data_IF_977551613931
#
_entry.id   IF_977551613931
#
_cell.length_a   1.000
_cell.length_b   1.000
_cell.length_c   1.000
_cell.angle_alpha   90.00
_cell.angle_beta   90.00
_cell.angle_gamma   90.00
#
_symmetry.space_group_name_H-M   'P 1'
#
loop_
_entity.id
_entity.type
_entity.pdbx_description
1 polymer ?
#
# COMPACT_ATOMS: atom_id res chain seq x y z
N UNK A 1 38.02 89.94 -10.05
CA UNK A 1 37.14 90.68 -8.95
C UNK A 1 35.84 89.39 -8.24
N UNK A 2 36.72 89.48 -7.24
CA UNK A 2 36.11 88.64 -5.84
C UNK A 2 35.08 87.50 -5.95
N UNK A 3 34.36 86.77 -5.59
CA UNK A 3 34.77 86.37 -4.12
C UNK A 3 34.88 85.38 -3.13
N UNK A 4 35.73 84.53 -2.73
CA UNK A 4 35.82 83.05 -1.86
C UNK A 4 34.39 83.44 -1.08
N UNK A 5 33.99 81.83 -0.98
CA UNK A 5 33.54 81.95 0.48
C UNK A 5 33.31 80.42 0.79
N UNK A 6 34.11 80.45 1.93
CA UNK A 6 34.24 78.92 3.02
C UNK A 6 33.05 78.50 3.17
N UNK A 7 32.82 76.83 2.91
CA UNK A 7 32.04 76.49 3.76
C UNK A 7 32.72 74.71 4.38
N UNK A 8 32.51 74.75 5.37
CA UNK A 8 33.21 74.31 6.65
C UNK A 8 32.44 73.02 6.07
N UNK A 9 33.56 72.02 6.78
CA UNK A 9 32.94 70.13 6.72
C UNK A 9 32.24 69.95 8.25
N UNK A 10 31.08 69.66 7.71
CA UNK A 10 30.45 68.53 8.96
C UNK A 10 30.67 67.57 8.92
N UNK A 11 31.46 66.82 9.70
CA UNK A 11 32.12 65.24 9.93
C UNK A 11 30.84 64.75 10.54
N UNK A 12 29.66 64.17 9.92
CA UNK A 12 28.74 63.57 10.19
C UNK A 12 29.40 61.61 10.11
N UNK A 13 29.25 61.64 11.40
CA UNK A 13 29.83 59.78 11.62
C UNK A 13 28.26 59.57 11.41
N UNK A 14 28.29 58.78 10.46
CA UNK A 14 26.88 57.74 9.99
C UNK A 14 27.46 56.23 10.73
N UNK A 15 26.77 56.04 11.68
CA UNK A 15 26.69 54.60 12.43
C UNK A 15 25.82 53.76 11.25
N UNK A 16 26.17 53.18 10.83
CA UNK A 16 24.98 51.60 9.76
C UNK A 16 25.09 50.60 10.88
N UNK A 17 23.83 50.74 11.61
CA UNK A 17 23.58 49.27 12.71
C UNK A 17 23.53 48.53 11.68
N UNK A 18 24.05 47.33 11.26
CA UNK A 18 23.92 46.28 10.56
C UNK A 18 22.92 45.49 11.03
N UNK A 19 21.51 45.51 10.91
CA UNK A 19 20.59 44.22 11.55
C UNK A 19 20.99 43.20 10.82
N UNK A 20 22.17 42.35 11.45
CA UNK A 20 21.90 40.99 11.32
C UNK A 20 20.80 40.14 11.63
N UNK A 21 19.86 40.23 10.64
CA UNK A 21 18.93 39.26 10.45
C UNK A 21 19.47 37.67 10.54
N UNK A 22 19.52 37.38 11.68
CA UNK A 22 19.98 35.44 12.07
C UNK A 22 18.92 35.17 11.11
N UNK A 23 19.06 34.80 9.50
CA UNK A 23 18.36 33.47 8.84
C UNK A 23 18.84 31.87 9.54
N UNK A 24 18.06 31.64 10.46
CA UNK A 24 18.19 30.62 11.46
C UNK A 24 18.15 29.48 10.00
N UNK A 25 18.83 29.27 9.56
CA UNK A 25 18.85 28.32 8.62
C UNK A 25 18.15 27.07 9.41
N UNK A 26 16.94 26.77 9.43
CA UNK A 26 16.49 25.77 9.56
C UNK A 26 17.15 23.56 9.57
N UNK A 27 17.73 23.64 10.44
CA UNK A 27 18.60 22.17 10.04
C UNK A 27 17.25 21.47 9.81
N UNK A 28 17.57 20.39 8.58
CA UNK A 28 16.67 19.81 8.24
C UNK A 28 16.73 18.78 9.17
N UNK A 29 15.69 17.87 9.49
CA UNK A 29 15.95 16.56 10.26
C UNK A 29 16.41 15.64 9.64
N UNK A 30 18.27 15.44 10.43
CA UNK A 30 18.83 14.17 9.87
C UNK A 30 17.94 12.41 9.39
N UNK A 31 18.32 12.17 8.22
CA UNK A 31 18.07 10.80 8.56
C UNK A 31 18.31 9.56 9.26
N UNK A 32 17.31 8.91 9.94
CA UNK A 32 17.66 8.29 11.00
C UNK A 32 18.66 7.27 10.95
N UNK A 33 20.11 7.01 11.54
CA UNK A 33 21.12 6.05 11.21
C UNK A 33 20.48 4.80 10.92
N UNK A 34 19.74 4.22 11.79
CA UNK A 34 18.91 2.49 11.25
C UNK A 34 18.58 2.54 9.71
N UNK A 35 17.94 3.81 9.17
CA UNK A 35 17.35 3.87 7.78
C UNK A 35 18.50 3.54 6.73
N UNK A 36 19.53 4.51 6.82
CA UNK A 36 20.90 4.32 6.04
C UNK A 36 21.64 2.79 6.11
N UNK A 37 21.17 2.34 6.93
CA UNK A 37 21.39 1.20 7.37
C UNK A 37 20.86 -0.08 6.11
N UNK A 38 19.65 -0.07 5.62
CA UNK A 38 18.73 -0.75 4.97
C UNK A 38 18.70 -0.38 3.83
N UNK A 39 19.30 -1.17 2.82
CA UNK A 39 19.95 -0.96 1.41
C UNK A 39 20.62 -0.03 0.72
N UNK A 40 21.53 0.45 2.04
CA UNK A 40 21.92 1.94 1.68
C UNK A 40 21.29 3.08 1.75
N UNK A 41 20.30 3.32 2.39
CA UNK A 41 19.11 4.22 2.91
C UNK A 41 18.33 4.71 1.53
N UNK A 42 18.06 3.49 0.56
CA UNK A 42 17.45 3.99 -0.83
C UNK A 42 16.20 4.31 -0.12
N UNK A 43 15.11 3.78 1.12
CA UNK A 43 14.21 3.78 0.77
C UNK A 43 14.02 4.98 2.22
N UNK A 44 15.04 5.35 2.49
CA UNK A 44 14.44 6.59 3.60
C UNK A 44 13.83 7.94 2.52
N UNK A 45 13.08 8.56 3.35
CA UNK A 45 12.33 9.49 3.08
C UNK A 45 13.02 10.33 3.26
N UNK A 46 13.37 11.46 2.32
CA UNK A 46 13.78 13.04 2.03
C UNK A 46 14.20 13.90 3.07
N UNK A 47 14.73 14.49 3.66
CA UNK A 47 14.84 15.26 4.73
C UNK A 47 13.52 16.42 4.25
N UNK A 48 12.57 16.93 5.52
CA UNK A 48 11.24 17.75 5.41
C UNK A 48 12.10 18.61 6.34
N UNK A 49 11.74 19.70 5.95
CA UNK A 49 11.92 21.45 6.29
C UNK A 49 11.50 21.06 8.09
N UNK A 50 10.18 20.67 8.14
CA UNK A 50 9.23 20.06 9.81
C UNK A 50 9.30 18.62 9.86
N UNK A 51 9.84 18.37 10.99
CA UNK A 51 8.84 17.33 11.31
C UNK A 51 7.59 16.98 11.84
N UNK A 52 7.23 15.87 10.60
CA UNK A 52 5.76 15.81 10.85
C UNK A 52 5.04 15.46 12.16
N UNK A 53 4.30 15.73 12.41
CA UNK A 53 3.50 16.12 13.90
C UNK A 53 3.07 14.26 14.47
N UNK A 54 2.64 13.61 13.67
CA UNK A 54 2.76 12.04 13.88
C UNK A 54 4.09 11.90 14.51
N UNK A 55 5.03 12.25 13.91
CA UNK A 55 6.82 11.64 15.15
C UNK A 55 6.79 12.36 16.33
N UNK A 56 5.59 13.06 17.11
CA UNK A 56 6.27 13.22 18.19
C UNK A 56 7.09 13.39 18.81
N UNK A 57 7.56 13.26 19.71
CA UNK A 57 8.35 13.89 20.97
C UNK A 57 9.65 12.34 21.86
N UNK A 58 8.66 11.55 21.82
CA UNK A 58 9.24 9.97 22.39
C UNK A 58 10.23 9.47 21.64
N UNK A 59 11.32 8.90 22.24
CA UNK A 59 11.96 8.28 20.88
C UNK A 59 11.45 7.04 20.96
N UNK A 60 11.61 6.06 19.71
CA UNK A 60 11.07 4.94 20.27
C UNK A 60 11.36 3.73 19.06
N UNK A 61 11.50 2.57 19.09
CA UNK A 61 11.28 1.31 17.90
C UNK A 61 9.90 1.22 17.54
N UNK A 62 10.05 0.81 15.80
CA UNK A 62 9.08 0.93 15.08
C UNK A 62 9.57 -0.93 14.54
N UNK A 63 8.56 -1.60 14.60
CA UNK A 63 7.89 -2.95 13.50
C UNK A 63 7.17 -2.94 12.92
N UNK A 64 6.97 -3.82 11.59
CA UNK A 64 6.42 -4.66 11.12
C UNK A 64 6.18 -5.63 10.96
N UNK A 65 5.07 -6.60 11.45
CA UNK A 65 4.73 -7.38 11.55
C UNK A 65 4.24 -7.97 10.43
N UNK A 66 4.68 -9.26 9.38
CA UNK A 66 4.70 -8.96 8.10
C UNK A 66 3.74 -10.85 8.26
N UNK A 67 3.11 -11.57 7.62
CA UNK A 67 2.80 -13.04 7.92
C UNK A 67 3.73 -13.43 6.61
N UNK A 68 3.60 -12.78 5.27
CA UNK A 68 4.46 -13.45 4.06
C UNK A 68 4.93 -12.19 3.24
N UNK A 69 6.17 -12.24 3.65
CA UNK A 69 7.45 -10.97 2.76
C UNK A 69 7.28 -11.24 1.21
N UNK A 70 7.18 -12.64 0.38
CA UNK A 70 8.03 -13.37 -0.24
C UNK A 70 6.70 -12.63 -1.54
N UNK A 71 6.23 -11.26 -1.93
CA UNK A 71 5.76 -10.86 -3.36
C UNK A 71 5.88 -9.48 -3.22
N UNK A 72 5.76 -9.11 -4.49
CA UNK A 72 6.26 -7.71 -4.89
C UNK A 72 4.97 -6.54 -4.41
N UNK A 73 3.68 -7.09 -4.10
CA UNK A 73 2.99 -5.82 -3.29
C UNK A 73 3.74 -6.08 -1.80
N UNK A 74 4.01 -6.81 -0.98
CA UNK A 74 4.53 -6.92 0.13
C UNK A 74 6.32 -6.41 0.43
N UNK A 75 6.84 -6.64 -0.50
CA UNK A 75 8.18 -5.80 -0.66
C UNK A 75 7.87 -4.17 -0.93
N UNK A 76 7.05 -3.60 -1.38
CA UNK A 76 6.95 -2.16 -1.86
C UNK A 76 6.29 -1.70 -0.87
N UNK A 77 5.10 -2.39 0.09
CA UNK A 77 4.75 -2.17 0.95
C UNK A 77 5.70 -2.26 2.58
N UNK A 78 6.57 -2.84 2.26
CA UNK A 78 7.68 -2.86 3.54
C UNK A 78 8.05 -1.69 3.14
N UNK A 79 9.09 -1.40 1.71
CA UNK A 79 9.73 0.08 1.47
C UNK A 79 8.86 1.14 1.83
N UNK A 80 7.50 1.09 1.42
CA UNK A 80 6.84 2.21 2.34
C UNK A 80 6.84 2.61 3.01
N UNK A 81 6.92 1.42 4.51
CA UNK A 81 6.46 1.37 5.47
C UNK A 81 8.10 2.08 6.18
N UNK A 82 9.34 1.46 5.59
CA UNK A 82 10.15 2.17 6.21
C UNK A 82 10.66 3.59 5.64
N UNK A 83 10.14 4.39 4.54
CA UNK A 83 10.16 5.51 4.12
C UNK A 83 9.02 6.11 5.19
N UNK A 84 7.75 5.70 5.75
CA UNK A 84 7.42 6.71 6.23
C UNK A 84 7.76 7.04 7.60
N UNK A 85 8.24 5.89 8.36
CA UNK A 85 8.79 5.47 9.62
C UNK A 85 10.46 6.24 9.44
N UNK A 86 10.99 6.70 8.73
CA UNK A 86 12.19 7.44 8.33
C UNK A 86 12.08 8.94 8.37
N UNK A 87 10.70 9.24 8.08
CA UNK A 87 10.55 10.85 8.29
C UNK A 87 10.73 11.43 9.68
N UNK A 88 10.53 10.34 10.72
CA UNK A 88 10.49 10.77 12.26
C UNK A 88 11.84 10.75 13.10
N UNK A 89 12.64 11.67 13.02
CA UNK A 89 14.38 11.66 13.73
C UNK A 89 14.27 10.70 15.51
N UNK A 90 12.83 10.73 15.84
CA UNK A 90 13.05 10.05 17.00
C UNK A 90 12.30 8.74 16.89
N UNK A 91 12.27 7.94 15.91
CA UNK A 91 12.34 6.51 15.92
C UNK A 91 13.88 6.30 16.09
N UNK A 92 13.85 5.23 16.72
CA UNK A 92 15.41 4.56 16.76
C UNK A 92 16.03 3.25 16.01
N UNK A 93 14.85 2.84 15.81
CA UNK A 93 15.12 1.26 15.00
C UNK A 93 13.48 0.70 14.29
N UNK A 94 14.13 0.28 13.11
CA UNK A 94 13.07 -0.55 12.63
C UNK A 94 13.61 -2.02 12.73
N UNK A 95 12.20 -2.59 12.95
CA UNK A 95 12.27 -4.37 12.65
C UNK A 95 11.34 -4.82 11.67
N UNK A 96 11.79 -5.65 10.97
CA UNK A 96 10.75 -6.56 10.02
C UNK A 96 10.27 -8.37 10.54
N UNK A 97 9.50 -8.60 10.54
CA UNK A 97 9.06 -9.99 10.54
C UNK A 97 8.75 -10.24 9.52
N UNK A 98 9.16 -11.48 9.07
CA UNK A 98 8.12 -12.54 8.02
C UNK A 98 7.51 -13.84 8.63
N UNK A 99 6.70 -13.58 8.25
CA UNK A 99 5.74 -15.40 9.41
C UNK A 99 5.61 -15.99 7.93
N UNK A 100 6.33 -16.45 6.62
CA UNK A 100 6.93 -17.09 6.23
C UNK A 100 4.88 -17.78 5.53
N UNK A 101 4.16 -16.96 5.33
CA UNK A 101 3.10 -18.19 5.35
C UNK A 101 2.29 -18.81 6.67
N UNK A 102 3.12 -18.80 7.75
CA UNK A 102 3.11 -19.35 8.67
C UNK A 102 2.21 -18.66 9.72
N UNK A 103 1.35 -19.14 10.53
CA UNK A 103 0.04 -18.61 11.22
C UNK A 103 0.87 -18.71 12.64
N UNK A 104 1.24 -20.16 12.96
CA UNK A 104 2.46 -19.94 14.61
C UNK A 104 3.32 -18.83 14.35
N UNK A 105 4.06 -18.85 13.21
CA UNK A 105 5.28 -18.17 13.27
C UNK A 105 4.90 -16.65 13.57
N UNK A 106 3.63 -16.20 12.52
CA UNK A 106 3.68 -14.89 12.86
C UNK A 106 3.17 -14.55 14.32
N UNK A 107 2.18 -15.79 15.21
CA UNK A 107 1.87 -15.20 15.74
C UNK A 107 3.29 -15.38 16.88
N UNK A 108 4.52 -16.24 16.67
CA UNK A 108 5.46 -15.74 17.84
C UNK A 108 6.59 -14.95 17.27
N UNK A 109 6.48 -14.30 16.20
CA UNK A 109 7.23 -13.28 15.82
C UNK A 109 6.78 -11.75 17.07
N UNK A 110 5.09 -11.42 16.67
CA UNK A 110 4.27 -10.65 17.27
C UNK A 110 4.92 -10.51 18.26
N UNK A 111 4.92 -11.83 19.54
CA UNK A 111 4.55 -11.91 20.84
C UNK A 111 6.28 -11.71 21.01
N UNK A 112 7.29 -12.13 20.35
CA UNK A 112 9.25 -11.69 20.63
C UNK A 112 8.82 -10.49 20.58
N UNK A 113 8.73 -9.50 19.59
CA UNK A 113 8.62 -7.69 19.17
C UNK A 113 7.90 -7.34 20.36
N UNK A 114 6.55 -7.58 21.41
CA UNK A 114 5.75 -7.30 22.16
C UNK A 114 6.68 -7.45 23.74
N UNK A 115 7.57 -8.69 23.87
CA UNK A 115 8.96 -9.31 25.02
C UNK A 115 9.92 -8.38 24.82
N UNK A 116 10.23 -7.87 23.68
CA UNK A 116 11.60 -6.94 23.32
C UNK A 116 11.39 -5.39 23.74
N UNK A 117 9.93 -4.74 23.90
CA UNK A 117 9.20 -3.94 24.33
C UNK A 117 9.70 -3.00 22.89
N UNK A 118 9.30 -3.28 22.10
CA UNK A 118 9.02 -2.99 20.67
C UNK A 118 7.60 -1.98 20.61
N UNK A 119 7.80 -0.39 20.60
CA UNK A 119 6.64 0.84 21.07
C UNK A 119 5.61 0.87 20.20
N UNK A 120 6.10 0.67 18.80
CA UNK A 120 4.93 0.67 17.64
C UNK A 120 5.01 -0.52 17.04
N UNK A 121 3.87 -1.40 17.02
CA UNK A 121 4.13 -2.69 15.79
C UNK A 121 3.19 -2.20 15.04
N UNK A 122 3.13 -1.91 13.76
CA UNK A 122 2.14 -2.53 12.87
C UNK A 122 2.08 -4.11 11.99
N UNK A 123 0.63 -4.61 11.88
CA UNK A 123 0.78 -6.02 11.84
C UNK A 123 0.12 -6.51 10.70
N UNK A 124 0.31 -6.76 9.67
CA UNK A 124 -0.58 -7.34 8.53
C UNK A 124 -1.08 -8.96 8.72
N UNK A 125 -2.42 -9.13 9.75
CA UNK A 125 -2.83 -10.45 10.18
C UNK A 125 -2.85 -10.92 8.67
N UNK A 126 -2.48 -11.64 8.25
CA UNK A 126 -2.99 -12.54 7.02
C UNK A 126 -4.15 -13.83 7.53
N UNK A 127 -4.01 -14.26 9.07
CA UNK A 127 -4.60 -15.26 9.72
C UNK A 127 -6.16 -14.76 10.42
N UNK A 128 -6.27 -13.36 9.91
CA UNK A 128 -7.19 -12.53 10.19
C UNK A 128 -7.67 -12.85 11.99
N UNK A 129 -8.30 -13.26 12.42
CA UNK A 129 -9.13 -13.29 13.53
C UNK A 129 -8.43 -14.34 14.82
N UNK A 130 -7.68 -15.36 14.18
CA UNK A 130 -6.80 -16.28 14.79
C UNK A 130 -5.01 -14.57 15.57
N UNK A 131 -5.21 -14.23 14.73
CA UNK A 131 -4.10 -13.39 15.17
C UNK A 131 -4.32 -12.58 16.71
N UNK A 132 -6.02 -12.58 16.80
CA UNK A 132 -5.84 -11.64 17.95
C UNK A 132 -5.80 -11.40 19.32
N UNK A 133 -5.63 -13.19 19.69
CA UNK A 133 -5.13 -13.33 20.96
C UNK A 133 -3.89 -12.12 21.00
N UNK A 134 -2.67 -12.82 20.39
CA UNK A 134 -0.75 -12.53 20.30
C UNK A 134 -1.08 -10.57 19.65
N UNK A 135 -2.15 -9.85 19.19
CA UNK A 135 -2.10 -8.85 19.11
C UNK A 135 -2.79 -7.88 20.33
N UNK A 136 -3.53 -8.29 20.87
CA UNK A 136 -3.94 -8.01 22.08
C UNK A 136 -3.04 -8.02 23.60
N UNK A 137 -2.30 -9.14 23.32
CA UNK A 137 -1.56 -9.23 24.45
C UNK A 137 -0.08 -8.41 24.42
N UNK A 138 0.03 -8.20 22.89
CA UNK A 138 1.15 -6.99 22.61
C UNK A 138 0.59 -5.46 23.10
N UNK A 139 -0.59 -5.58 22.60
CA UNK A 139 -1.05 -4.19 23.19
C UNK A 139 -1.51 -4.07 24.78
N UNK A 140 -1.46 -4.94 25.69
CA UNK A 140 -1.87 -5.10 26.79
C UNK A 140 -0.24 -4.91 27.14
N UNK A 141 0.76 -5.58 26.74
CA UNK A 141 2.35 -5.04 27.13
C UNK A 141 2.75 -3.73 26.95
N UNK A 142 2.04 -2.70 26.37
CA UNK A 142 2.30 -1.44 26.17
C UNK A 142 2.58 -0.98 24.69
N UNK A 143 2.55 -1.94 23.96
CA UNK A 143 3.16 -1.19 22.76
C UNK A 143 1.69 -0.71 21.70
N UNK A 144 2.11 0.31 21.32
CA UNK A 144 0.98 0.64 20.31
C UNK A 144 1.00 -0.23 18.90
N UNK A 145 -0.38 -0.70 18.91
CA UNK A 145 -0.20 -1.76 17.79
C UNK A 145 -1.58 -1.60 16.85
N UNK A 146 -1.04 -1.58 15.84
CA UNK A 146 -2.12 -1.59 14.97
C UNK A 146 -2.59 -2.59 13.55
N UNK A 147 -3.32 -3.38 13.52
CA UNK A 147 -3.34 -3.76 12.65
C UNK A 147 -3.78 -3.27 11.47
N UNK A 148 -3.61 -3.28 10.22
CA UNK A 148 -3.90 -2.84 8.61
C UNK A 148 -4.65 -3.81 7.64
N UNK A 149 -5.22 -3.47 6.60
CA UNK A 149 -5.64 -4.12 5.32
C UNK A 149 -6.80 -5.16 6.12
N UNK A 150 -6.52 -6.48 6.64
CA UNK A 150 -7.04 -7.30 7.68
C UNK A 150 -7.95 -7.56 8.72
N UNK A 151 -9.12 -7.51 8.77
CA UNK A 151 -9.48 -7.42 10.15
C UNK A 151 -9.38 -8.16 10.94
N UNK A 152 -9.25 -7.90 12.12
CA UNK A 152 -9.29 -9.17 13.38
C UNK A 152 -10.11 -9.58 14.11
N UNK A 153 -11.14 -8.59 14.09
CA UNK A 153 -12.05 -8.71 15.04
C UNK A 153 -11.84 -7.78 16.18
N UNK A 154 -12.48 -7.81 17.64
CA UNK A 154 -11.82 -7.14 18.71
C UNK A 154 -12.36 -5.64 18.45
N UNK A 155 -11.62 -4.96 19.46
CA UNK A 155 -12.16 -3.68 20.03
C UNK A 155 -11.21 -2.38 19.70
N UNK A 156 -11.15 -1.85 19.11
CA UNK A 156 -10.25 -0.63 19.40
C UNK A 156 -9.73 0.36 20.80
N UNK A 157 -8.91 0.69 21.38
CA UNK A 157 -8.36 1.19 22.17
C UNK A 157 -8.87 -0.19 23.49
N UNK A 158 -8.80 -1.71 23.15
CA UNK A 158 -9.13 -2.44 23.83
C UNK A 158 -8.03 -3.92 23.64
N UNK A 159 -8.26 -3.79 22.42
CA UNK A 159 -7.31 -4.89 21.97
C UNK A 159 -6.48 -5.03 20.86
N UNK A 160 -6.71 -3.53 20.79
CA UNK A 160 -5.14 -2.70 19.67
C UNK A 160 -5.99 -1.47 19.66
N UNK A 161 -4.79 -0.84 19.04
CA UNK A 161 -4.07 0.95 18.95
C UNK A 161 -5.62 1.51 18.29
N UNK A 162 -5.47 0.98 17.23
CA UNK A 162 -7.04 1.28 15.59
C UNK A 162 -6.32 0.20 14.67
N UNK A 163 -7.81 0.17 13.93
CA UNK A 163 -7.27 -0.52 12.87
C UNK A 163 -7.28 0.65 11.48
N UNK A 164 -6.60 -0.08 10.46
CA UNK A 164 -6.27 1.03 9.60
C UNK A 164 -6.69 -0.15 7.94
N UNK A 165 -7.45 0.25 7.48
CA UNK A 165 -8.07 -0.51 5.93
C UNK A 165 -9.03 0.21 5.20
N UNK A 166 -9.10 -0.52 4.03
CA UNK A 166 -10.05 0.39 3.10
C UNK A 166 -11.62 -0.53 3.55
N UNK A 167 -12.35 0.19 2.08
CA UNK A 167 -14.00 -0.71 2.15
C UNK A 167 -13.87 -1.75 1.04
N UNK A 168 -13.03 -2.91 1.54
CA UNK A 168 -12.71 -4.13 0.49
C UNK A 168 -14.39 -4.28 0.23
N UNK A 169 -15.23 -4.73 1.07
CA UNK A 169 -17.16 -4.78 0.59
C UNK A 169 -17.65 -3.86 -0.98
N UNK A 170 -16.80 -2.57 -0.92
CA UNK A 170 -17.29 -1.76 -1.76
C UNK A 170 -16.32 -2.16 -2.94
N UNK A 171 -14.67 -2.45 -2.95
CA UNK A 171 -14.13 -2.57 -4.26
C UNK A 171 -14.87 -4.20 -4.54
N UNK A 172 -15.27 -4.81 -3.91
CA UNK A 172 -15.84 -5.92 -4.56
C UNK A 172 -17.21 -6.12 -5.25
N UNK A 173 -17.88 -5.22 -4.79
CA UNK A 173 -19.56 -5.07 -5.82
C UNK A 173 -19.18 -3.72 -6.40
N UNK A 174 -17.72 -2.83 -6.68
CA UNK A 174 -17.67 -2.37 -7.77
C UNK A 174 -16.97 -2.71 -8.95
N UNK A 175 -16.19 -3.73 -8.77
CA UNK A 175 -15.59 -4.74 -9.69
C UNK A 175 -16.81 -5.68 -10.50
N UNK A 176 -17.44 -6.19 -9.30
CA UNK A 176 -18.41 -7.23 -9.56
C UNK A 176 -19.58 -6.04 -10.80
N UNK A 177 -19.91 -4.97 -10.45
CA UNK A 177 -20.68 -3.82 -11.37
C UNK A 177 -20.13 -3.82 -12.63
N UNK A 178 -19.25 -3.64 -12.50
CA UNK A 178 -18.05 -3.81 -13.99
C UNK A 178 -18.32 -4.63 -14.84
N UNK A 179 -17.90 -5.96 -14.27
CA UNK A 179 -18.64 -7.49 -14.83
C UNK A 179 -19.27 -7.56 -14.92
N UNK A 180 -20.41 -7.42 -14.33
CA UNK A 180 -21.94 -7.68 -14.78
C UNK A 180 -22.12 -6.55 -16.15
N UNK A 181 -21.93 -5.19 -16.07
CA UNK A 181 -21.70 -4.57 -17.38
C UNK A 181 -20.96 -4.87 -18.88
N UNK A 182 -19.90 -5.47 -18.15
CA UNK A 182 -19.39 -6.15 -19.24
C UNK A 182 -19.50 -7.46 -20.18
N UNK A 183 -20.22 -8.15 -19.10
CA UNK A 183 -20.87 -9.58 -19.56
C UNK A 183 -22.24 -9.64 -19.88
N UNK A 184 -23.18 -8.21 -19.81
CA UNK A 184 -24.34 -7.88 -19.89
C UNK A 184 -24.98 -9.30 -19.29
N UNK A 185 -24.65 -9.05 -18.21
CA UNK A 185 -25.44 -9.83 -17.01
C UNK A 185 -25.26 -11.49 -16.63
N UNK A 186 -24.45 -11.98 -17.61
CA UNK A 186 -24.46 -13.39 -17.77
C UNK A 186 -23.03 -14.07 -18.16
N UNK A 187 -22.27 -14.99 -17.65
CA UNK A 187 -21.38 -15.45 -17.77
C UNK A 187 -20.68 -16.33 -16.33
N UNK A 188 -19.30 -16.96 -16.80
CA UNK A 188 -18.70 -17.79 -15.67
C UNK A 188 -17.60 -17.26 -14.98
N UNK A 189 -17.37 -17.04 -13.68
CA UNK A 189 -16.90 -16.05 -13.10
C UNK A 189 -15.74 -16.66 -11.95
N UNK A 190 -14.28 -16.51 -11.89
CA UNK A 190 -13.82 -17.04 -10.76
C UNK A 190 -13.51 -15.94 -10.14
N UNK A 191 -12.84 -16.31 -8.73
CA UNK A 191 -12.15 -15.48 -7.91
C UNK A 191 -10.99 -15.56 -6.96
N UNK A 192 -9.97 -15.30 -7.29
CA UNK A 192 -8.81 -15.95 -6.68
C UNK A 192 -8.50 -15.20 -5.25
N UNK A 193 -8.38 -15.46 -3.97
CA UNK A 193 -8.75 -15.06 -3.16
C UNK A 193 -7.23 -14.88 -2.04
N UNK A 194 -6.69 -14.69 -1.04
CA UNK A 194 -6.06 -14.74 -0.32
C UNK A 194 -5.90 -15.87 0.68
N UNK A 195 -5.32 -16.32 1.81
CA UNK A 195 -5.51 -17.08 2.74
C UNK A 195 -6.94 -17.48 3.01
N UNK A 196 -7.22 -18.82 3.85
CA UNK A 196 -8.51 -18.78 4.41
C UNK A 196 -9.32 -17.67 5.52
N UNK A 197 -9.54 -17.40 5.78
CA UNK A 197 -10.76 -16.68 6.58
C UNK A 197 -9.78 -14.87 6.56
N UNK A 198 -9.73 -14.76 5.62
CA UNK A 198 -8.94 -12.86 5.76
C UNK A 198 -9.87 -12.47 5.20
N UNK A 199 -10.31 -11.37 5.77
CA UNK A 199 -11.47 -10.50 5.78
C UNK A 199 -11.64 -9.84 5.10
N UNK A 200 -10.17 -8.86 3.78
CA UNK A 200 -9.99 -8.51 2.31
C UNK A 200 -11.13 -9.30 1.67
N UNK A 201 -10.37 -10.63 1.22
CA UNK A 201 -11.07 -11.13 0.19
C UNK A 201 -12.27 -11.96 0.73
N UNK A 202 -12.94 -11.92 1.80
CA UNK A 202 -14.42 -12.12 2.38
C UNK A 202 -15.21 -10.88 2.25
N UNK A 203 -15.00 -9.63 2.56
CA UNK A 203 -15.65 -8.64 2.24
C UNK A 203 -15.44 -8.49 0.81
N UNK A 204 -14.65 -8.12 -0.11
CA UNK A 204 -14.69 -8.32 -1.79
C UNK A 204 -15.38 -9.71 -2.16
N UNK A 205 -15.70 -10.76 -1.49
CA UNK A 205 -16.95 -12.04 -2.53
C UNK A 205 -18.18 -11.38 -1.76
N UNK A 206 -18.16 -10.72 -0.18
CA UNK A 206 -19.87 -9.98 -0.16
C UNK A 206 -20.26 -9.47 -1.23
N UNK A 207 -19.32 -8.29 -1.46
CA UNK A 207 -19.00 -6.94 -2.55
C UNK A 207 -19.86 -7.54 -3.93
N UNK A 208 -19.27 -8.62 -4.27
CA UNK A 208 -19.38 -9.68 -5.53
C UNK A 208 -20.38 -9.68 -5.49
N UNK A 209 -21.01 -11.09 -4.06
CA UNK A 209 -22.29 -11.76 -4.92
C UNK A 209 -23.60 -10.64 -4.49
N UNK A 210 -23.31 -9.21 -3.80
CA UNK A 210 -24.22 -8.35 -4.00
C UNK A 210 -24.51 -7.95 -5.18
N UNK A 211 -23.24 -7.46 -6.14
CA UNK A 211 -23.21 -6.75 -7.54
C UNK A 211 -24.15 -8.26 -8.91
N UNK A 212 -23.88 -9.02 -8.25
CA UNK A 212 -24.28 -10.47 -9.01
C UNK A 212 -25.70 -10.49 -8.22
N UNK A 213 -26.38 -9.96 -7.76
CA UNK A 213 -27.85 -10.05 -7.61
C UNK A 213 -28.57 -9.85 -8.15
N UNK A 214 -29.75 -10.86 -8.97
CA UNK A 214 -30.40 -10.81 -10.15
C UNK A 214 -29.80 -10.99 -11.52
N UNK A 215 -28.87 -11.27 -11.64
CA UNK A 215 -27.49 -11.24 -12.83
C UNK A 215 -28.00 -13.16 -12.98
N UNK A 216 -27.46 -13.55 -14.53
CA UNK A 216 -26.92 -15.07 -14.71
C UNK A 216 -25.86 -15.24 -14.81
N UNK A 217 -24.83 -14.43 -13.87
CA UNK A 217 -23.20 -14.62 -13.65
C UNK A 217 -23.52 -15.89 -12.63
N UNK A 218 -22.62 -16.85 -13.35
CA UNK A 218 -22.30 -17.90 -12.73
C UNK A 218 -20.78 -17.96 -12.24
N UNK A 219 -20.83 -17.96 -10.65
CA UNK A 219 -19.81 -18.24 -9.72
C UNK A 219 -19.18 -19.84 -9.51
N UNK A 220 -17.92 -19.82 -10.38
CA UNK A 220 -17.52 -21.23 -10.40
C UNK A 220 -16.18 -21.20 -9.73
N UNK A 221 -15.82 -22.45 -9.72
CA UNK A 221 -15.01 -22.96 -8.44
C UNK A 221 -15.11 -22.90 -7.25
N UNK A 222 -14.10 -22.77 -6.08
CA UNK A 222 -14.16 -22.63 -4.80
C UNK A 222 -15.03 -21.60 -4.28
N UNK A 223 -15.84 -21.83 -3.07
CA UNK A 223 -16.43 -20.41 -2.68
C UNK A 223 -16.19 -20.15 -1.17
N UNK A 224 -15.72 -19.14 -0.51
CA UNK A 224 -16.26 -17.79 -1.47
C UNK A 224 -15.51 -17.37 -2.33
N UNK A 225 -14.21 -17.93 -2.55
CA UNK A 225 -12.75 -17.69 -3.55
C UNK A 225 -11.96 -18.82 -3.73
N UNK A 226 -11.05 -19.12 -4.80
CA UNK A 226 -9.71 -19.84 -4.64
C UNK A 226 -8.95 -19.27 -3.72
N UNK A 227 -8.66 -20.61 -2.87
CA UNK A 227 -7.08 -20.01 -1.90
C UNK A 227 -5.88 -20.02 -2.49
N UNK A 228 -5.08 -18.69 -2.92
CA UNK A 228 -4.07 -18.65 -3.31
C UNK A 228 -3.20 -17.87 -2.44
N UNK A 229 -3.29 -17.97 -1.05
CA UNK A 229 -2.39 -16.87 -0.29
C UNK A 229 -1.71 -16.03 -0.50
N UNK A 230 -2.32 -15.32 -1.91
CA UNK A 230 -1.62 -14.54 -2.34
C UNK A 230 0.00 -14.64 -2.93
N UNK A 231 -0.14 -16.28 -2.79
CA UNK A 231 1.08 -16.23 -3.31
C UNK A 231 1.22 -16.59 -5.08
N UNK A 232 2.26 -16.11 -6.49
CA UNK A 232 2.02 -16.28 -7.81
C UNK A 232 1.81 -17.39 -8.44
N UNK A 233 2.97 -18.23 -7.30
CA UNK A 233 2.77 -19.67 -7.99
C UNK A 233 1.62 -20.61 -8.02
N UNK A 234 1.14 -20.33 -6.57
CA UNK A 234 0.04 -21.13 -5.86
C UNK A 234 -1.17 -20.62 -6.92
N UNK A 235 -1.26 -19.39 -7.20
CA UNK A 235 -2.18 -18.73 -8.28
C UNK A 235 -1.87 -19.02 -9.42
N UNK A 236 -0.69 -19.64 -10.32
CA UNK A 236 -0.72 -20.37 -11.39
C UNK A 236 -1.40 -21.46 -11.57
N UNK A 237 -1.09 -22.35 -10.68
CA UNK A 237 -1.90 -23.83 -10.03
C UNK A 237 -3.27 -23.60 -9.76
N UNK A 238 -3.34 -22.85 -9.17
CA UNK A 238 -5.05 -22.49 -9.05
C UNK A 238 -5.56 -22.67 -10.61
N UNK A 239 -5.20 -21.70 -11.36
CA UNK A 239 -5.80 -20.98 -12.70
C UNK A 239 -5.70 -22.13 -13.40
N UNK A 240 -4.80 -22.94 -13.66
CA UNK A 240 -3.99 -23.70 -14.42
C UNK A 240 -5.52 -24.88 -13.85
N UNK A 241 -5.26 -25.62 -13.05
CA UNK A 241 -6.69 -26.09 -12.34
C UNK A 241 -8.08 -26.10 -12.80
N UNK A 242 -8.32 -24.28 -12.96
CA UNK A 242 -9.85 -24.00 -13.12
C UNK A 242 -10.11 -24.33 -14.40
N UNK A 243 -8.73 -23.33 -15.57
CA UNK A 243 -8.92 -23.72 -17.23
C UNK A 243 -8.95 -25.00 -17.33
N UNK A 244 -8.89 -26.34 -16.52
CA UNK A 244 -8.90 -27.88 -17.33
C UNK A 244 -9.81 -28.18 -16.78
N UNK A 245 -11.10 -27.62 -15.74
CA UNK A 245 -12.40 -27.94 -15.22
C UNK A 245 -13.27 -27.53 -15.72
N UNK A 246 -13.27 -26.28 -16.44
CA UNK A 246 -13.93 -25.33 -16.51
C UNK A 246 -13.78 -24.64 -18.65
N UNK A 247 -14.57 -25.37 -19.31
CA UNK A 247 -14.49 -24.67 -20.63
C UNK A 247 -14.62 -23.55 -21.04
N UNK A 248 -15.39 -22.90 -20.29
CA UNK A 248 -15.45 -21.42 -20.57
C UNK A 248 -15.40 -20.73 -18.70
N UNK A 249 -14.67 -19.42 -18.91
CA UNK A 249 -14.29 -18.74 -18.27
C UNK A 249 -14.38 -17.37 -18.89
N UNK A 250 -15.16 -16.44 -18.15
CA UNK A 250 -15.45 -15.11 -18.91
C UNK A 250 -14.75 -14.06 -18.32
N UNK A 251 -14.89 -14.62 -16.95
CA UNK A 251 -14.48 -12.92 -16.06
C UNK A 251 -13.57 -13.84 -14.75
N UNK A 252 -12.00 -13.35 -14.33
CA UNK A 252 -11.29 -13.43 -13.33
C UNK A 252 -11.44 -12.57 -12.35
N UNK A 253 -11.52 -12.39 -10.98
CA UNK A 253 -11.35 -11.54 -10.00
C UNK A 253 -9.76 -12.14 -9.22
N UNK A 254 -9.34 -11.21 -8.72
CA UNK A 254 -8.24 -11.72 -7.70
C UNK A 254 -7.37 -10.42 -7.22
N UNK A 255 -7.33 -11.26 -6.17
CA UNK A 255 -6.99 -9.53 -4.65
C UNK A 255 -5.37 -9.55 -5.26
N UNK A 256 -4.43 -10.66 -5.87
CA UNK A 256 -3.08 -10.27 -6.29
C UNK A 256 -3.13 -10.70 -7.51
N UNK A 257 -3.99 -9.43 -8.34
CA UNK A 257 -4.25 -9.94 -9.88
C UNK A 257 -2.93 -9.54 -10.84
N UNK A 258 -2.32 -9.02 -10.91
CA UNK A 258 -0.49 -9.49 -11.46
C UNK A 258 -0.46 -10.94 -12.03
N UNK A 259 -0.51 -11.92 -10.70
CA UNK A 259 -0.14 -13.01 -12.03
C UNK A 259 -1.40 -13.81 -12.73
N UNK A 260 -2.57 -13.65 -12.55
CA UNK A 260 -3.03 -13.77 -13.54
C UNK A 260 -3.01 -13.68 -15.37
N UNK A 261 -2.16 -12.63 -15.26
CA UNK A 261 -1.33 -12.13 -16.76
C UNK A 261 -0.14 -12.83 -16.47
N UNK A 262 0.75 -12.42 -15.74
CA UNK A 262 2.19 -13.04 -15.92
C UNK A 262 2.58 -14.33 -15.99
N UNK A 263 1.64 -15.15 -15.14
CA UNK A 263 1.32 -16.95 -15.11
C UNK A 263 1.22 -17.27 -16.79
N UNK A 264 0.81 -16.71 -17.93
CA UNK A 264 0.70 -16.90 -18.88
C UNK A 264 -0.28 -18.37 -18.94
N UNK A 265 -1.07 -18.80 -17.97
CA UNK A 265 -1.86 -20.01 -17.78
C UNK A 265 -2.82 -19.35 -19.19
N UNK A 266 -3.36 -18.77 -19.78
CA UNK A 266 -4.75 -18.76 -20.30
C UNK A 266 -3.83 -19.07 -21.85
N UNK A 267 -2.76 -17.95 -22.30
CA UNK A 267 -1.88 -18.34 -23.60
C UNK A 267 -1.46 -19.79 -23.57
N UNK A 268 -0.74 -20.44 -22.85
CA UNK A 268 -0.16 -21.82 -22.25
C UNK A 268 -1.71 -22.87 -23.15
N UNK A 269 -2.55 -22.57 -22.18
CA UNK A 269 -3.96 -23.30 -22.74
C UNK A 269 -4.72 -23.02 -24.01
N UNK A 270 -3.86 -22.64 -24.70
CA UNK A 270 -4.60 -22.00 -26.58
C UNK A 270 -5.93 -21.51 -25.86
N UNK A 271 -6.21 -20.61 -24.92
CA UNK A 271 -7.49 -19.74 -24.69
C UNK A 271 -7.43 -18.72 -24.68
N UNK A 272 -8.50 -17.47 -24.75
CA UNK A 272 -8.20 -15.89 -25.14
C UNK A 272 -7.98 -15.74 -23.44
N UNK A 273 -7.54 -14.36 -22.95
CA UNK A 273 -7.54 -13.93 -21.94
C UNK A 273 -9.14 -13.57 -21.41
N UNK A 274 -9.51 -14.11 -20.68
CA UNK A 274 -11.08 -13.35 -19.50
C UNK A 274 -10.95 -12.14 -19.64
N UNK A 275 -11.88 -11.39 -19.36
CA UNK A 275 -12.55 -10.31 -18.32
C UNK A 275 -11.38 -10.34 -16.69
N UNK A 276 -10.77 -9.25 -16.83
CA UNK A 276 -9.87 -8.90 -15.42
C UNK A 276 -10.22 -7.81 -14.36
N UNK A 277 -10.72 -8.34 -13.31
CA UNK A 277 -11.24 -7.17 -11.87
C UNK A 277 -9.81 -7.72 -10.99
N UNK A 278 -9.24 -5.99 -10.36
CA UNK A 278 -8.63 -6.64 -9.46
C UNK A 278 -7.72 -5.75 -9.05
N UNK A 279 -6.70 -5.69 -7.85
CA UNK A 279 -5.67 -4.58 -7.96
C UNK A 279 -4.87 -4.44 -8.83
N UNK A 280 -4.05 -3.25 -8.58
CA UNK A 280 -3.86 -3.02 -9.69
C UNK A 280 -2.70 -3.25 -9.90
N UNK A 281 -1.99 -3.91 -11.21
CA UNK A 281 -0.34 -3.93 -11.47
C UNK A 281 -0.24 -3.28 -12.55
N UNK A 282 1.41 -3.04 -13.13
CA UNK A 282 1.43 -2.07 -13.97
C UNK A 282 1.24 -3.74 -15.56
N UNK A 283 1.23 -4.85 -15.03
CA UNK A 283 0.77 -5.71 -16.38
C UNK A 283 -0.29 -5.02 -17.15
N UNK A 284 -1.30 -4.84 -16.10
CA UNK A 284 -2.58 -4.54 -16.92
C UNK A 284 -2.42 -3.85 -18.04
N UNK A 285 -1.72 -2.64 -18.02
CA UNK A 285 -1.38 -1.35 -18.88
C UNK A 285 -0.53 -2.04 -19.71
N UNK A 286 0.51 -2.75 -19.60
CA UNK A 286 1.63 -3.21 -20.65
C UNK A 286 0.75 -4.30 -21.57
N UNK A 287 -0.13 -5.25 -21.03
CA UNK A 287 -0.65 -6.06 -21.64
C UNK A 287 -2.22 -5.21 -22.46
N UNK A 288 -2.38 -4.23 -22.19
CA UNK A 288 -3.58 -3.74 -23.18
C UNK A 288 -2.55 -3.06 -23.79
N UNK A 289 -1.31 -2.30 -23.53
CA UNK A 289 -0.69 -1.79 -25.10
C UNK A 289 -0.57 -2.53 -26.13
N UNK A 290 -0.26 -3.67 -25.68
CA UNK A 290 0.49 -4.33 -26.42
C UNK A 290 -0.46 -5.17 -27.36
N UNK A 291 -1.54 -5.52 -26.81
CA UNK A 291 -2.78 -6.36 -27.57
C UNK A 291 -4.01 -5.38 -27.97
N UNK A 292 -4.11 -3.96 -27.76
CA UNK A 292 -4.15 -2.98 -28.78
C UNK A 292 -3.46 -2.41 -29.64
N UNK A 293 -2.43 -3.26 -30.24
CA UNK A 293 -1.78 -2.59 -31.29
C UNK A 293 -1.92 -4.45 -31.83
N UNK A 294 -2.19 -5.55 -31.50
CA UNK A 294 -2.40 -6.38 -32.41
C UNK A 294 -4.20 -6.51 -33.19
N UNK A 295 -4.95 -6.04 -31.87
CA UNK A 295 -6.59 -6.17 -32.34
C UNK A 295 -7.15 -4.83 -31.15
N UNK A 296 -6.98 -3.80 -32.26
CA UNK A 296 -7.83 -2.42 -31.92
C UNK A 296 -9.61 -2.77 -31.57
N UNK A 297 -9.95 -3.78 -32.52
CA UNK A 297 -11.13 -3.57 -32.20
C UNK A 297 -11.55 -4.35 -30.89
N UNK A 298 -10.94 -5.59 -30.50
CA UNK A 298 -11.21 -6.52 -29.36
C UNK A 298 -9.74 -6.47 -28.53
N UNK A 299 -9.61 -5.26 -27.51
CA UNK A 299 -8.80 -5.13 -26.90
C UNK A 299 -9.23 -5.50 -25.53
N UNK A 300 -7.73 -6.33 -25.18
CA UNK A 300 -7.68 -6.94 -23.62
C UNK A 300 -8.66 -5.95 -22.69
N UNK A 301 -9.82 -6.38 -22.08
CA UNK A 301 -10.74 -5.52 -21.05
C UNK A 301 -10.52 -6.03 -19.22
N UNK A 302 -10.01 -4.95 -18.51
CA UNK A 302 -9.66 -4.98 -17.25
C UNK A 302 -10.88 -3.76 -16.56
N UNK A 303 -10.90 -4.04 -15.08
CA UNK A 303 -11.01 -2.79 -14.12
C UNK A 303 -9.86 -3.03 -13.02
N UNK A 304 -9.66 -2.27 -12.48
CA UNK A 304 -9.08 -2.00 -11.33
C UNK A 304 -8.84 -0.87 -10.55
N UNK A 305 -9.01 -1.60 -9.15
CA UNK A 305 -9.02 -0.72 -8.19
C UNK A 305 -7.25 -0.61 -7.22
N UNK A 306 -7.21 0.60 -6.68
CA UNK A 306 -5.67 0.88 -6.41
C UNK A 306 -5.31 -0.55 -5.53
N UNK A 307 -4.16 -0.83 -5.56
CA UNK A 307 -3.43 -1.90 -4.59
C UNK A 307 -2.94 -1.53 -3.26
N UNK A 308 -3.27 -0.28 -3.23
CA UNK A 308 -3.64 0.22 -1.80
C UNK A 308 -2.06 0.34 -0.91
N UNK A 309 -0.99 0.14 -1.39
CA UNK A 309 0.12 0.18 -0.87
C UNK A 309 0.42 1.37 -0.09
N UNK A 310 -0.90 2.23 0.18
CA UNK A 310 -0.32 3.34 0.80
C UNK A 310 -0.97 3.21 2.39
N UNK A 311 -1.94 2.18 2.43
CA UNK A 311 -2.20 1.83 4.01
C UNK A 311 -1.37 1.71 4.70
N UNK A 312 -0.20 1.00 4.68
CA UNK A 312 1.37 0.83 5.54
C UNK A 312 1.94 2.09 6.27
N UNK A 313 1.48 3.53 5.55
CA UNK A 313 2.37 4.69 5.66
C UNK A 313 0.93 5.04 6.85
N UNK A 314 0.08 5.12 6.61
CA UNK A 314 -1.49 5.82 7.19
C UNK A 314 -1.17 4.49 8.76
N UNK A 315 -1.26 3.28 8.50
CA UNK A 315 -0.75 2.76 10.00
C UNK A 315 0.90 3.14 10.44
N UNK A 316 1.42 3.47 9.76
CA UNK A 316 2.81 3.88 10.49
C UNK A 316 2.62 4.87 10.99
N UNK A 317 1.81 5.86 10.98
CA UNK A 317 1.34 7.22 11.05
C UNK A 317 0.63 7.15 12.38
N UNK A 318 -0.30 6.44 12.59
CA UNK A 318 -1.12 5.90 13.96
C UNK A 318 -0.26 5.29 14.80
N UNK A 319 0.72 4.08 14.37
CA UNK A 319 1.61 3.73 15.20
C UNK A 319 2.59 4.30 16.17
N UNK A 320 3.34 5.26 14.88
CA UNK A 320 3.97 6.08 15.89
C UNK A 320 3.42 7.29 16.50
N UNK A 321 2.49 8.06 16.26
CA UNK A 321 1.73 9.03 17.28
C UNK A 321 1.03 8.35 18.03
N UNK A 322 0.66 7.35 18.35
CA UNK A 322 -0.10 6.22 19.76
C UNK A 322 1.19 6.49 20.73
N UNK A 323 2.50 5.72 20.12
CA UNK A 323 3.47 5.66 21.16
C UNK A 323 4.38 6.98 20.96
N UNK A 324 4.45 7.53 20.31
CA UNK A 324 5.17 8.98 20.54
C UNK A 324 4.73 9.84 21.84
N UNK A 325 3.63 10.05 21.30
CA UNK A 325 2.91 11.19 21.79
C UNK A 325 2.58 11.72 20.56
N UNK A 326 2.58 11.44 19.61
CA UNK A 326 2.11 12.42 17.78
C UNK A 326 0.78 12.48 17.73
N UNK A 327 0.55 13.43 17.11
CA UNK A 327 -1.03 13.52 16.14
C UNK A 327 -0.69 13.07 14.49
N UNK A 328 -1.48 12.48 14.31
CA UNK A 328 -2.25 12.28 12.92
C UNK A 328 -2.81 13.37 12.22
N UNK A 329 -2.63 14.35 11.64
CA UNK A 329 -3.18 15.80 11.46
C UNK A 329 -4.27 15.67 10.05
N UNK A 330 -3.39 15.92 8.87
CA UNK A 330 -4.15 15.99 7.44
C UNK A 330 -4.31 14.88 7.04
N UNK A 331 -5.08 15.38 6.06
CA UNK A 331 -5.47 14.18 4.60
C UNK A 331 -3.96 13.29 4.58
N UNK A 332 -3.74 12.41 4.49
CA UNK A 332 -2.58 11.86 3.69
C UNK A 332 -2.83 11.68 2.66
N UNK A 333 -1.57 12.84 1.77
CA UNK A 333 -1.60 12.94 0.18
C UNK A 333 -0.57 12.13 0.34
N UNK A 334 -0.76 11.27 -1.00
CA UNK A 334 0.62 10.13 -1.72
C UNK A 334 0.70 10.92 -2.97
N UNK A 335 2.14 10.74 -3.53
CA UNK A 335 2.17 11.32 -4.92
C UNK A 335 2.62 9.57 -5.60
N UNK A 336 2.05 9.01 -6.35
CA UNK A 336 2.07 8.02 -7.09
C UNK A 336 3.38 8.14 -8.11
N UNK A 337 3.73 7.37 -8.85
CA UNK A 337 4.87 6.91 -10.06
C UNK A 337 4.57 7.56 -11.22
N UNK A 338 3.61 8.54 -11.39
CA UNK A 338 3.21 9.61 -12.24
C UNK A 338 3.38 10.59 -12.33
N UNK A 339 3.27 11.16 -10.66
CA UNK A 339 3.68 12.23 -9.67
C UNK A 339 1.91 12.96 -9.64
N UNK A 340 0.83 11.90 -9.92
CA UNK A 340 -0.15 12.35 -9.42
C UNK A 340 -0.20 12.12 -7.92
N UNK A 341 -1.01 13.28 -7.02
CA UNK A 341 -1.58 13.60 -6.05
C UNK A 341 -2.66 12.84 -5.73
N UNK A 342 -2.88 12.22 -4.42
CA UNK A 342 -4.03 11.29 -4.18
C UNK A 342 -3.71 11.59 -2.93
N UNK A 343 -5.46 12.07 -2.46
CA UNK A 343 -5.78 12.35 -0.95
C UNK A 343 -6.59 10.62 -0.24
N UNK A 344 -5.63 10.12 0.47
CA UNK A 344 -6.47 8.87 0.48
C UNK A 344 -6.89 8.76 2.23
N UNK A 345 -6.81 9.53 2.91
CA UNK A 345 -7.43 9.91 3.96
C UNK A 345 -7.37 11.15 4.75
N UNK A 346 -8.50 11.72 5.54
CA UNK A 346 -8.75 12.58 5.99
C UNK A 346 -7.69 12.42 7.62
N UNK A 347 -8.00 13.48 8.43
CA UNK A 347 -7.88 13.49 10.05
C UNK A 347 -8.94 12.62 10.67
N UNK A 348 -8.39 11.77 11.13
CA UNK A 348 -9.33 11.06 11.85
C UNK A 348 -9.56 10.00 11.21
N UNK A 349 -9.63 9.31 9.82
CA UNK A 349 -9.78 8.66 9.39
C UNK A 349 -8.87 7.45 9.42
N UNK A 350 -9.32 6.31 9.35
CA UNK A 350 -8.85 5.00 10.00
C UNK A 350 -9.22 3.73 8.50
N UNK A 351 -10.37 4.24 8.31
CA UNK A 351 -11.09 3.18 7.16
C UNK A 351 -11.47 3.86 5.68
N UNK A 352 -10.53 4.09 4.81
CA UNK A 352 -10.73 4.75 3.58
C UNK A 352 -11.36 4.06 2.41
N UNK A 353 -12.42 4.59 1.56
CA UNK A 353 -12.79 4.60 0.30
C UNK A 353 -11.97 4.12 -0.81
N UNK A 354 -11.88 3.22 -0.94
CA UNK A 354 -10.71 2.91 -2.29
C UNK A 354 -11.73 3.35 -3.65
N UNK A 355 -10.87 3.81 -4.29
CA UNK A 355 -11.43 4.10 -5.51
C UNK A 355 -11.32 2.90 -6.55
N UNK A 356 -12.02 2.99 -7.45
CA UNK A 356 -11.96 1.40 -8.28
C UNK A 356 -11.68 2.50 -10.12
N UNK A 357 -10.56 2.27 -10.05
CA UNK A 357 -10.10 2.81 -11.50
C UNK A 357 -10.57 2.67 -12.60
N UNK A 358 -10.69 3.83 -13.48
CA UNK A 358 -11.15 3.97 -14.74
C UNK A 358 -10.91 2.37 -15.53
N UNK A 359 -11.48 1.62 -16.17
CA UNK A 359 -11.83 1.14 -17.21
C UNK A 359 -10.10 1.21 -17.86
N UNK A 360 -9.67 0.17 -19.11
CA UNK A 360 -8.55 0.77 -19.77
C UNK A 360 -8.82 1.37 -20.54
N UNK A 361 -9.87 1.67 -21.33
CA UNK A 361 -10.70 3.14 -22.06
C UNK A 361 -10.52 4.13 -21.67
N UNK A 362 -10.20 4.12 -19.93
CA UNK A 362 -9.77 6.10 -19.43
C UNK A 362 -8.20 5.91 -18.93
N UNK A 363 -7.72 5.31 -19.33
CA UNK A 363 -6.48 5.54 -18.50
C UNK A 363 -5.49 6.05 -19.69
N UNK A 364 -5.10 7.21 -19.56
CA UNK A 364 -3.71 7.91 -19.83
C UNK A 364 -2.69 7.61 -20.12
N UNK A 365 -1.94 6.86 -19.21
CA UNK A 365 -0.80 6.13 -19.25
C UNK A 365 -1.48 4.57 -18.75
N UNK A 366 -0.79 3.68 -19.49
CA UNK A 366 -1.37 2.16 -19.17
C UNK A 366 -0.04 1.70 -18.92
N UNK A 367 1.14 1.56 -19.73
CA UNK A 367 2.02 1.05 -18.73
C UNK A 367 3.35 1.23 -18.71
N UNK A 368 3.94 1.77 -17.59
CA UNK A 368 5.01 1.92 -16.78
C UNK A 368 6.39 1.30 -17.42
N UNK A 369 6.91 1.67 -18.58
CA UNK A 369 8.34 1.00 -19.16
C UNK A 369 9.27 0.69 -18.23
N UNK A 370 9.43 1.86 -17.15
CA UNK A 370 10.25 1.93 -16.16
C UNK A 370 10.20 1.30 -15.26
N UNK A 371 8.86 0.34 -14.71
CA UNK A 371 9.07 -0.77 -14.24
C UNK A 371 8.60 -2.33 -14.42
N UNK A 372 8.96 -3.15 -13.50
CA UNK A 372 8.89 -4.71 -14.08
C UNK A 372 6.92 -4.57 -13.97
N UNK A 373 6.73 -5.14 -14.76
CA UNK A 373 5.24 -6.08 -14.76
C UNK A 373 4.08 -6.51 -13.39
N UNK A 374 5.38 -6.93 -12.60
CA UNK A 374 4.87 -7.31 -11.09
C UNK A 374 4.39 -6.14 -10.51
N UNK A 375 5.22 -4.56 -10.85
CA UNK A 375 4.98 -3.48 -10.23
C UNK A 375 3.62 -3.31 -9.74
N UNK A 376 3.33 -2.74 -8.30
CA UNK A 376 1.98 -2.31 -8.00
C UNK A 376 2.13 -0.80 -8.80
N UNK A 377 0.88 -0.60 -9.42
CA UNK A 377 1.16 0.93 -9.71
C UNK A 377 0.52 2.28 -8.94
N UNK A 378 -0.06 1.94 -7.67
CA UNK A 378 -0.54 2.73 -6.81
C UNK A 378 0.21 2.59 -5.31
N UNK A 379 2.07 2.95 -5.32
CA UNK A 379 2.83 3.42 -4.96
C UNK A 379 3.34 4.74 -4.77
N UNK A 380 3.66 5.05 -3.67
CA UNK A 380 4.25 6.18 -3.57
C UNK A 380 5.83 6.44 -3.04
N UNK A 381 6.23 5.07 -3.44
CA UNK A 381 7.85 5.05 -4.15
C UNK A 381 8.29 5.88 -4.94
N UNK A 382 9.73 6.47 -5.11
CA UNK A 382 9.58 6.70 -6.55
C UNK A 382 10.27 5.08 -7.23
N UNK A 383 10.51 5.53 -8.56
CA UNK A 383 10.77 4.54 -9.37
C UNK A 383 12.18 3.55 -9.27
N UNK A 384 12.97 4.33 -8.67
CA UNK A 384 14.06 3.56 -8.18
C UNK A 384 14.17 2.62 -6.92
N UNK A 385 13.01 3.10 -5.85
CA UNK A 385 12.95 2.93 -4.25
C UNK A 385 12.16 1.41 -4.96
N UNK A 386 11.21 1.75 -6.01
CA UNK A 386 9.97 0.45 -6.29
C UNK A 386 11.07 -0.80 -7.22
N UNK A 387 12.08 -0.14 -7.66
CA UNK A 387 13.05 -0.97 -8.42
C UNK A 387 13.80 -1.95 -7.60
N UNK A 388 14.22 -1.27 -6.57
CA UNK A 388 15.17 -1.72 -5.31
C UNK A 388 14.05 -2.97 -4.37
N UNK A 389 13.12 -2.60 -4.28
CA UNK A 389 12.01 -3.00 -3.65
C UNK A 389 11.75 -4.44 -3.88
N UNK A 390 11.41 -4.68 -5.34
CA UNK A 390 10.98 -5.95 -5.87
C UNK A 390 12.42 -6.92 -6.02
N UNK A 391 13.78 -6.65 -6.23
CA UNK A 391 15.07 -7.18 -5.96
C UNK A 391 14.73 -8.47 -4.48
N UNK A 392 14.18 -7.96 -4.12
CA UNK A 392 14.24 -8.32 -2.43
C UNK A 392 15.21 -8.36 -1.40
N UNK A 393 14.97 -8.99 0.07
CA UNK A 393 16.32 -8.31 0.70
C UNK A 393 15.65 -7.18 1.59
N UNK A 394 14.22 -6.83 1.81
CA UNK A 394 13.59 -5.92 2.76
C UNK A 394 13.82 -6.71 4.07
#
# INVERSE_FOLDING_TARGET
MRSKRDVELFSGAVITAALLAGMGTSALADTPEWCKNIQNGIYCAAPEAEVPHFCGTKKISVALADGFADNGWRQQTTAAGINEASRCPNVTSWTHTDGQGNTQKSISDLQSLAAKGVNAIVVFPDAGPAMLPAIRDAFKQGSAVVPYRAKVGGTEGKDYTVFVGTDFKNDGYEWGKWMVKALNGKGNIAYLGGPPGTSESLEKAEGLKEAFAGTEIKWIGQQPFEVTNWDPSKMATVMSALIAKYPQIDGIFADLSGPVLTSGAFPRANRPLPLIGGEDANVFGCTWEKLQKEDSKNPFQFTTSSAEQWNIRLAIQWAIASAAGGKVDQPLIITDTKGLKHTVANPGDKIVKNFTMDDSLKREIYCLKELPESAGTGTSLTIEQTLASLKGGL
#
